data_IF_625675156794
#
_entry.id   IF_625675156794
#
_cell.length_a   1.000
_cell.length_b   1.000
_cell.length_c   1.000
_cell.angle_alpha   90.00
_cell.angle_beta   90.00
_cell.angle_gamma   90.00
#
_symmetry.space_group_name_H-M   'P 1'
#
loop_
_entity.id
_entity.type
_entity.pdbx_description
1 polymer ?
#
# COMPACT_ATOMS: atom_id res chain seq x y z
N UNK A 1 -4.18 -13.84 9.06
CA UNK A 1 -3.62 -13.32 7.74
C UNK A 1 -2.41 -12.68 7.35
N UNK A 2 -1.47 -12.76 6.63
CA UNK A 2 -0.41 -12.52 6.68
C UNK A 2 0.00 -11.70 5.10
N UNK A 3 -0.40 -10.28 5.32
CA UNK A 3 0.28 -9.32 3.79
C UNK A 3 1.44 -9.03 3.88
N UNK A 4 2.39 -9.02 2.92
CA UNK A 4 3.62 -8.73 2.53
C UNK A 4 3.50 -7.99 0.93
N UNK A 5 4.38 -7.07 1.10
CA UNK A 5 4.52 -6.06 -0.28
C UNK A 5 5.89 -6.92 -0.61
N UNK A 6 5.77 -7.59 -1.60
CA UNK A 6 6.90 -8.25 -2.43
C UNK A 6 7.30 -7.24 -4.22
N UNK A 7 8.52 -7.73 -4.86
CA UNK A 7 8.47 -8.09 -6.16
C UNK A 7 8.44 -9.08 -6.80
N UNK A 8 7.35 -8.70 -7.44
CA UNK A 8 7.55 -9.82 -8.55
C UNK A 8 8.60 -10.51 -9.15
N UNK A 9 9.28 -11.44 -9.20
CA UNK A 9 10.04 -12.13 -9.76
C UNK A 9 9.53 -12.68 -10.86
N UNK A 10 8.57 -13.29 -11.20
CA UNK A 10 8.03 -13.60 -12.28
C UNK A 10 6.98 -12.75 -12.37
N UNK A 11 6.21 -12.92 -14.13
CA UNK A 11 5.17 -12.30 -14.56
C UNK A 11 3.60 -13.06 -13.33
N UNK A 12 3.00 -12.66 -12.34
CA UNK A 12 2.25 -12.80 -11.67
C UNK A 12 0.87 -12.47 -12.76
N UNK A 13 -0.43 -13.46 -12.12
CA UNK A 13 -1.82 -12.85 -12.05
C UNK A 13 -2.27 -12.61 -11.03
N UNK A 14 -2.89 -11.16 -11.26
CA UNK A 14 -3.49 -10.52 -9.97
C UNK A 14 -4.79 -11.07 -9.89
N UNK A 15 -5.21 -11.79 -8.46
CA UNK A 15 -6.49 -12.31 -8.24
C UNK A 15 -7.24 -11.15 -8.14
N UNK A 16 -7.23 -10.00 -7.89
CA UNK A 16 -8.42 -8.98 -8.07
C UNK A 16 -8.81 -8.31 -9.30
N UNK A 17 -8.03 -8.48 -10.49
CA UNK A 17 -8.39 -7.79 -11.25
C UNK A 17 -8.09 -8.97 -12.86
N UNK A 18 -7.90 -9.87 -12.44
CA UNK A 18 -7.16 -10.96 -13.46
C UNK A 18 -6.18 -10.46 -14.53
N UNK A 19 -5.22 -9.18 -14.57
CA UNK A 19 -4.08 -8.37 -15.17
C UNK A 19 -3.68 -9.39 -14.87
N UNK A 20 -2.12 -9.62 -15.18
CA UNK A 20 -0.79 -9.59 -15.64
C UNK A 20 0.28 -8.49 -14.58
N UNK A 21 0.63 -8.83 -13.59
CA UNK A 21 1.63 -8.05 -12.81
C UNK A 21 3.17 -8.46 -13.88
N UNK A 22 3.30 -7.47 -13.97
CA UNK A 22 4.95 -7.49 -14.79
C UNK A 22 5.97 -8.02 -13.58
N UNK A 23 7.18 -8.62 -14.39
CA UNK A 23 8.05 -8.92 -13.46
C UNK A 23 8.62 -7.77 -13.20
N UNK A 24 9.40 -7.08 -11.73
CA UNK A 24 9.90 -6.56 -11.15
C UNK A 24 9.20 -5.69 -10.95
N UNK A 25 7.74 -5.46 -11.00
CA UNK A 25 6.51 -4.87 -9.77
C UNK A 25 6.37 -5.40 -8.59
N UNK A 26 6.19 -4.02 -8.12
CA UNK A 26 5.51 -4.00 -6.60
C UNK A 26 4.00 -5.08 -6.88
N UNK A 27 3.91 -5.63 -5.91
CA UNK A 27 2.90 -6.58 -5.76
C UNK A 27 2.62 -7.02 -3.98
N UNK A 28 1.21 -7.01 -3.85
CA UNK A 28 1.10 -7.55 -2.55
C UNK A 28 0.73 -9.21 -2.45
N UNK A 29 1.29 -9.75 -1.90
CA UNK A 29 0.76 -11.41 -1.56
C UNK A 29 0.21 -11.46 -0.11
N UNK A 30 -0.99 -12.04 -0.07
CA UNK A 30 -1.25 -12.45 0.74
C UNK A 30 -1.51 -14.20 0.87
N UNK A 31 -0.95 -14.12 2.10
CA UNK A 31 -0.92 -15.57 2.84
C UNK A 31 -1.80 -15.69 3.76
N UNK A 32 -2.99 -16.95 3.91
CA UNK A 32 -3.44 -17.40 4.91
C UNK A 32 -2.34 -18.11 5.82
N UNK A 33 -2.75 -17.76 7.37
CA UNK A 33 -2.44 -18.57 8.29
C UNK A 33 -2.58 -19.54 8.67
N UNK A 34 -3.63 -19.71 8.63
CA UNK A 34 -4.56 -20.99 8.51
C UNK A 34 -3.99 -22.24 7.61
N UNK A 35 -4.32 -21.78 6.55
CA UNK A 35 -3.98 -22.32 5.12
C UNK A 35 -2.80 -21.99 4.45
N UNK A 36 -1.61 -22.44 4.75
CA UNK A 36 -0.23 -21.66 4.65
C UNK A 36 -0.18 -22.22 2.74
N UNK A 37 -0.83 -22.71 2.24
CA UNK A 37 -1.18 -23.07 0.88
C UNK A 37 -1.80 -22.67 -0.23
N UNK A 38 -2.56 -21.50 0.66
CA UNK A 38 -3.44 -20.50 -0.44
C UNK A 38 -2.46 -19.09 -0.15
N UNK A 39 -2.23 -18.63 -1.24
CA UNK A 39 -0.88 -17.73 -1.55
C UNK A 39 -1.60 -16.70 -3.00
N UNK A 40 -2.21 -14.93 -2.48
CA UNK A 40 -2.81 -14.42 -3.25
C UNK A 40 -2.05 -13.23 -3.68
N UNK A 41 -1.78 -12.88 -5.25
CA UNK A 41 -1.33 -11.66 -5.68
C UNK A 41 -1.96 -10.88 -6.05
N UNK A 42 -1.84 -9.40 -5.18
CA UNK A 42 -2.57 -8.52 -5.65
C UNK A 42 -1.69 -6.85 -6.63
N UNK A 43 -2.41 -6.00 -7.26
CA UNK A 43 -1.96 -5.18 -7.41
C UNK A 43 -1.47 -4.04 -6.18
N UNK A 44 -0.34 -3.35 -5.64
CA UNK A 44 -1.09 -2.12 -4.81
C UNK A 44 -1.93 -1.46 -5.61
N UNK A 45 -2.12 -0.63 -6.59
CA UNK A 45 -3.39 -0.13 -7.25
C UNK A 45 -3.77 -0.74 -7.93
N UNK A 46 -4.18 -1.76 -7.80
CA UNK A 46 -5.60 -2.30 -8.43
C UNK A 46 -6.71 -1.57 -8.77
N UNK A 47 -6.97 -1.64 -10.03
CA UNK A 47 -8.74 -0.57 -10.62
C UNK A 47 -9.84 -1.10 -10.03
N UNK A 48 -9.44 -2.89 -9.69
CA UNK A 48 -10.72 -3.29 -9.54
C UNK A 48 -11.41 -3.70 -7.88
N UNK A 49 -9.69 -2.73 -7.26
CA UNK A 49 -9.64 -3.35 -5.76
C UNK A 49 -9.87 -2.34 -4.71
N UNK A 50 -10.03 -2.12 -3.45
CA UNK A 50 -9.60 -0.98 -2.33
C UNK A 50 -8.21 -1.22 -2.61
N UNK A 51 -7.44 0.59 -3.28
CA UNK A 51 -6.61 0.81 -3.09
C UNK A 51 -5.76 0.48 -1.78
N UNK A 52 -5.09 -0.27 -1.32
CA UNK A 52 -4.33 -0.60 0.25
C UNK A 52 -3.57 0.56 0.69
N UNK A 53 -4.12 1.85 1.71
CA UNK A 53 -3.52 2.64 2.02
C UNK A 53 -1.73 1.90 2.65
N UNK A 54 -1.06 2.14 2.42
CA UNK A 54 0.32 2.20 2.45
C UNK A 54 0.19 2.31 3.92
N UNK A 55 0.74 2.09 4.91
CA UNK A 55 0.85 1.49 6.24
C UNK A 55 2.25 2.45 6.59
N UNK A 56 3.11 3.24 5.55
CA UNK A 56 4.26 3.96 5.75
C UNK A 56 3.69 5.56 5.72
N UNK A 57 2.34 5.73 5.48
CA UNK A 57 2.54 7.21 6.20
C UNK A 57 2.90 7.33 7.16
N UNK A 58 4.01 7.80 7.93
CA UNK A 58 4.19 8.40 9.14
C UNK A 58 3.52 9.76 8.32
N UNK A 59 2.56 10.35 9.24
CA UNK A 59 1.58 11.73 9.06
C UNK A 59 3.35 12.59 9.48
N UNK A 60 3.74 13.13 8.86
CA UNK A 60 4.89 13.72 8.75
C UNK A 60 4.10 14.97 10.01
N UNK A 61 4.61 15.07 11.08
CA UNK A 61 4.13 15.52 12.08
C UNK A 61 3.75 17.54 12.08
N UNK A 62 2.82 17.85 12.12
CA UNK A 62 2.18 19.11 11.56
C UNK A 62 3.97 20.04 12.33
N UNK A 63 4.30 20.16 11.64
CA UNK A 63 5.29 21.59 11.72
C UNK A 63 4.44 22.77 12.23
N UNK A 64 4.39 22.74 13.08
CA UNK A 64 3.61 23.77 14.23
C UNK A 64 4.90 25.04 14.15
N UNK A 65 4.74 26.12 13.10
CA UNK A 65 5.37 26.98 12.87
C UNK A 65 4.75 28.11 13.62
N UNK A 66 4.87 28.04 14.87
CA UNK A 66 4.82 29.14 16.02
C UNK A 66 5.44 30.49 15.62
N UNK A 67 4.84 31.13 14.56
CA UNK A 67 5.13 32.59 13.86
C UNK A 67 4.20 33.41 13.32
N UNK A 68 3.24 33.42 13.95
CA UNK A 68 2.42 34.60 14.14
C UNK A 68 2.91 35.79 15.13
N UNK A 69 3.12 37.10 13.92
CA UNK A 69 3.07 38.12 14.62
C UNK A 69 1.74 38.66 15.16
N UNK A 70 1.03 38.67 16.63
CA UNK A 70 -0.06 39.62 17.22
C UNK A 70 -0.45 40.54 16.37
N UNK A 71 -1.82 40.79 15.74
CA UNK A 71 -2.03 42.34 15.34
C UNK A 71 -2.28 43.42 16.42
N UNK A 72 -1.40 44.50 16.48
CA UNK A 72 -1.88 45.19 17.77
C UNK A 72 -3.02 45.59 17.55
N UNK A 73 -4.22 45.20 18.48
CA UNK A 73 -5.46 46.31 18.33
C UNK A 73 -5.74 47.62 18.64
N UNK A 74 -5.59 48.93 18.38
CA UNK A 74 -5.97 50.14 18.58
C UNK A 74 -7.04 50.11 19.74
#
# INVERSE_FOLDING_TARGET
>A
MSEKIITANRPLTCDLCGHTIPQGSKCRLIRDDFMPSLIYFEHLNCPSGPAVAQQNHIPNKPVINNRQPLPALA
#
